data_IF_330780543925
#
_entry.id   IF_330780543925
#
_cell.length_a   1.000
_cell.length_b   1.000
_cell.length_c   1.000
_cell.angle_alpha   90.00
_cell.angle_beta   90.00
_cell.angle_gamma   90.00
#
_symmetry.space_group_name_H-M   'P 1'
#
loop_
_entity.id
_entity.type
_entity.pdbx_description
1 polymer ?
#
# COMPACT_ATOMS: atom_id res chain seq x y z
N UNK A 1 4.53 7.99 -24.14
CA UNK A 1 3.60 7.18 -23.59
C UNK A 1 2.93 6.64 -25.16
N UNK A 2 2.37 5.10 -25.31
CA UNK A 2 1.27 5.32 -26.19
C UNK A 2 0.10 4.91 -25.38
N UNK A 3 -1.05 4.97 -26.30
CA UNK A 3 -2.28 5.29 -25.63
C UNK A 3 -2.92 4.11 -25.26
N UNK A 4 -2.37 2.55 -24.96
CA UNK A 4 -2.57 1.65 -24.40
C UNK A 4 -1.63 1.59 -23.42
N UNK A 5 -0.31 2.03 -23.34
CA UNK A 5 0.14 2.20 -21.86
C UNK A 5 -0.05 3.21 -20.90
N UNK A 6 -1.08 4.77 -21.32
CA UNK A 6 -1.89 5.18 -20.92
C UNK A 6 -3.24 4.46 -20.61
N UNK A 7 -3.81 3.55 -20.68
CA UNK A 7 -5.05 2.91 -20.05
C UNK A 7 -4.34 1.55 -19.23
N UNK A 8 -3.35 1.45 -19.75
CA UNK A 8 -3.15 0.21 -18.72
C UNK A 8 -2.27 0.84 -17.12
N UNK A 9 -1.77 2.32 -17.04
CA UNK A 9 -1.14 2.91 -16.14
C UNK A 9 -2.48 3.40 -15.24
N UNK A 10 -3.92 3.62 -16.34
CA UNK A 10 -4.73 4.27 -15.43
C UNK A 10 -5.30 2.84 -14.57
N UNK A 11 -5.05 2.10 -15.69
CA UNK A 11 -5.86 0.38 -14.53
C UNK A 11 -5.28 -0.05 -13.60
N UNK A 12 -4.04 -0.10 -13.62
CA UNK A 12 -3.11 -0.21 -12.37
C UNK A 12 -3.49 1.00 -11.39
N UNK A 13 -3.84 2.27 -11.21
CA UNK A 13 -4.09 3.16 -9.89
C UNK A 13 -5.55 2.98 -10.03
N UNK A 14 -6.44 2.20 -10.62
CA UNK A 14 -8.12 2.46 -10.83
C UNK A 14 -8.11 0.60 -9.49
N UNK A 15 -7.22 -0.09 -10.22
CA UNK A 15 -7.17 -1.65 -9.41
C UNK A 15 -6.81 -1.15 -7.79
N UNK A 16 -5.70 -0.87 -7.90
CA UNK A 16 -4.84 -0.27 -6.72
C UNK A 16 -5.70 0.39 -5.61
N UNK A 17 -6.81 1.48 -6.27
CA UNK A 17 -7.80 2.37 -5.56
C UNK A 17 -8.49 1.39 -4.84
N UNK A 18 -9.47 0.40 -5.61
CA UNK A 18 -10.17 -0.58 -5.31
C UNK A 18 -10.40 -1.23 -4.35
N UNK A 19 -8.73 -2.01 -4.47
CA UNK A 19 -8.39 -2.70 -3.20
C UNK A 19 -8.66 -2.36 -2.07
N UNK A 20 -8.54 -1.03 -1.82
CA UNK A 20 -8.51 0.26 -0.57
C UNK A 20 -9.87 0.48 -0.21
N UNK A 21 -10.85 0.51 -1.22
CA UNK A 21 -12.44 0.96 -0.85
C UNK A 21 -12.89 -0.63 -0.76
N UNK A 22 -12.66 -1.69 -1.11
CA UNK A 22 -13.79 -2.99 -1.10
C UNK A 22 -12.79 -3.63 0.66
N UNK A 23 -11.66 -3.36 1.30
CA UNK A 23 -11.02 -3.32 2.18
C UNK A 23 -11.83 -2.36 3.76
N UNK A 24 -12.28 -1.38 3.16
CA UNK A 24 -13.02 -0.31 3.87
C UNK A 24 -14.47 -0.40 4.01
N UNK A 25 -15.26 -0.71 2.93
CA UNK A 25 -15.85 -1.43 2.89
C UNK A 25 -16.78 -2.56 4.03
N UNK A 26 -15.86 -3.84 3.52
CA UNK A 26 -16.11 -5.03 4.56
C UNK A 26 -15.57 -4.54 5.92
N UNK A 27 -14.86 -3.91 6.01
CA UNK A 27 -14.74 -3.34 7.58
C UNK A 27 -16.10 -2.30 7.93
N UNK A 28 -16.61 -1.47 7.24
CA UNK A 28 -18.19 -1.20 7.67
C UNK A 28 -18.74 -2.18 7.93
N UNK A 29 -18.89 -3.43 6.41
CA UNK A 29 -19.99 -4.31 6.72
C UNK A 29 -19.97 -5.38 8.05
N UNK A 30 -18.26 -5.63 8.86
CA UNK A 30 -17.92 -6.37 10.03
C UNK A 30 -18.82 -5.38 11.13
N UNK A 31 -18.54 -3.70 11.38
CA UNK A 31 -19.34 -3.18 12.31
C UNK A 31 -20.69 -2.77 12.01
N UNK A 32 -21.16 -3.18 10.84
CA UNK A 32 -22.77 -3.33 10.87
C UNK A 32 -23.57 -4.42 11.14
N UNK A 33 -22.51 -5.78 11.28
CA UNK A 33 -22.74 -7.14 11.76
C UNK A 33 -23.17 -8.07 10.21
N UNK A 34 -22.73 -7.70 9.32
CA UNK A 34 -23.03 -8.47 8.28
C UNK A 34 -21.27 -9.15 7.12
N UNK A 35 -21.53 -10.38 8.31
CA UNK A 35 -20.27 -11.34 7.69
C UNK A 35 -20.05 -11.69 6.82
N UNK A 36 -20.58 -12.26 5.86
CA UNK A 36 -21.13 -12.78 4.79
C UNK A 36 -20.65 -11.72 3.69
N UNK A 37 -21.31 -10.32 3.88
CA UNK A 37 -20.83 -9.40 3.28
C UNK A 37 -19.59 -8.88 3.00
N UNK A 38 -18.88 -8.63 4.24
CA UNK A 38 -17.35 -8.53 4.80
C UNK A 38 -16.62 -9.61 3.72
N UNK A 39 -16.77 -10.90 4.12
CA UNK A 39 -16.04 -11.88 3.49
C UNK A 39 -16.01 -11.85 1.94
N UNK A 40 -17.19 -11.48 1.50
CA UNK A 40 -17.46 -11.03 -0.32
C UNK A 40 -16.68 -10.52 -0.68
N UNK A 41 -16.66 -8.85 0.26
CA UNK A 41 -15.75 -8.07 -0.22
C UNK A 41 -14.20 -7.86 -0.10
N UNK A 42 -14.09 -8.69 0.47
CA UNK A 42 -12.86 -9.04 0.92
C UNK A 42 -11.80 -10.04 -0.28
N UNK A 43 -13.01 -10.49 -0.61
CA UNK A 43 -12.53 -11.27 -1.93
C UNK A 43 -12.39 -10.58 -3.43
N UNK A 44 -12.88 -9.45 -3.55
CA UNK A 44 -13.23 -8.66 -4.34
C UNK A 44 -11.73 -7.89 -4.39
N UNK A 45 -11.39 -7.62 -3.12
CA UNK A 45 -10.17 -6.63 -2.86
C UNK A 45 -9.00 -7.67 -3.31
N UNK A 46 -8.96 -9.03 -3.11
CA UNK A 46 -8.01 -10.10 -3.62
C UNK A 46 -8.11 -10.45 -5.09
N UNK A 47 -9.25 -10.16 -5.42
CA UNK A 47 -9.47 -10.23 -7.37
C UNK A 47 -8.72 -9.07 -7.75
N UNK A 48 -9.03 -7.82 -7.11
CA UNK A 48 -8.58 -6.33 -8.29
C UNK A 48 -6.81 -6.09 -7.77
N UNK A 49 -6.62 -6.62 -6.72
CA UNK A 49 -5.11 -7.15 -5.99
C UNK A 49 -4.35 -7.65 -7.49
N UNK A 50 -5.46 -9.33 -7.38
CA UNK A 50 -4.85 -9.84 -8.50
C UNK A 50 -4.98 -9.07 -10.24
N UNK A 51 -5.36 -8.63 -10.56
CA UNK A 51 -5.29 -7.74 -11.86
C UNK A 51 -4.12 -6.50 -12.05
N UNK A 52 -4.28 -5.60 -10.68
CA UNK A 52 -2.76 -5.00 -10.27
C UNK A 52 -1.78 -5.60 -10.63
N UNK A 53 -1.43 -6.65 -10.44
CA UNK A 53 -0.77 -7.77 -10.15
C UNK A 53 -0.32 -8.02 -12.04
N UNK A 54 -1.26 -8.33 -12.55
CA UNK A 54 -0.68 -8.46 -13.87
C UNK A 54 -0.55 -7.31 -14.48
N UNK A 55 -1.51 -6.53 -14.26
CA UNK A 55 -1.20 -4.72 -15.08
C UNK A 55 0.34 -4.32 -14.79
N UNK A 56 0.79 -4.57 -13.58
CA UNK A 56 1.99 -4.09 -13.37
C UNK A 56 3.11 -4.70 -13.75
N UNK A 57 3.24 -5.93 -14.24
CA UNK A 57 4.06 -6.99 -14.98
C UNK A 57 4.20 -6.66 -16.30
N UNK A 58 2.87 -6.62 -17.26
CA UNK A 58 2.70 -6.24 -18.44
C UNK A 58 3.15 -4.51 -18.54
N UNK A 59 3.19 -4.09 -17.93
CA UNK A 59 3.95 -2.56 -17.68
C UNK A 59 5.47 -2.30 -17.02
N UNK A 60 6.08 -3.53 -17.01
CA UNK A 60 7.39 -3.52 -16.43
C UNK A 60 7.81 -2.87 -15.40
N UNK A 61 6.94 -2.73 -14.47
CA UNK A 61 7.11 -2.06 -13.16
C UNK A 61 7.40 -2.80 -12.55
N UNK A 62 8.11 -3.91 -12.29
CA UNK A 62 9.06 -5.34 -11.61
C UNK A 62 10.09 -5.21 -12.45
N UNK A 63 11.25 -5.82 -11.11
CA UNK A 63 12.57 -5.97 -11.65
C UNK A 63 12.98 -7.74 -11.16
N UNK A 64 14.12 -7.82 -10.57
CA UNK A 64 14.83 -8.85 -10.31
C UNK A 64 14.12 -8.48 -8.64
N UNK A 65 14.05 -9.87 -7.98
CA UNK A 65 13.71 -10.13 -6.44
C UNK A 65 14.72 -8.79 -5.37
N UNK A 66 16.21 -8.89 -5.76
CA UNK A 66 16.66 -8.20 -5.07
C UNK A 66 17.10 -6.76 -5.29
N UNK A 67 16.51 -6.63 -6.70
CA UNK A 67 16.43 -5.33 -6.99
C UNK A 67 15.30 -4.54 -6.53
N UNK A 68 13.95 -5.00 -6.58
CA UNK A 68 12.65 -4.65 -6.10
C UNK A 68 12.71 -4.45 -4.38
N UNK A 69 12.84 -5.55 -3.76
CA UNK A 69 13.33 -5.44 -2.03
C UNK A 69 14.67 -4.05 -2.13
N UNK A 70 15.79 -3.85 -2.65
CA UNK A 70 16.16 -2.47 -2.60
C UNK A 70 15.22 -1.59 -3.18
N UNK A 71 14.49 -1.30 -3.71
CA UNK A 71 14.01 -0.62 -4.26
C UNK A 71 12.49 0.34 -3.38
N UNK A 72 11.71 -0.90 -3.04
CA UNK A 72 11.05 -0.96 -1.61
C UNK A 72 11.32 -0.49 -0.40
N UNK A 73 12.92 -1.31 -0.14
CA UNK A 73 13.93 -0.09 1.12
C UNK A 73 13.96 1.16 1.03
N UNK A 74 14.34 1.33 -0.17
CA UNK A 74 14.30 3.25 -0.62
C UNK A 74 13.08 3.58 0.17
N UNK A 75 11.74 3.19 -0.48
CA UNK A 75 10.77 3.78 -0.30
C UNK A 75 10.31 3.71 1.05
N UNK A 76 10.28 2.88 1.90
CA UNK A 76 10.32 2.88 3.62
C UNK A 76 10.47 3.63 3.92
N UNK A 77 11.91 3.47 3.59
CA UNK A 77 12.68 5.05 4.23
C UNK A 77 12.71 6.20 4.46
N UNK A 78 12.18 6.78 2.66
CA UNK A 78 11.65 7.96 2.72
C UNK A 78 10.31 8.02 3.44
N UNK A 79 8.92 7.16 3.01
CA UNK A 79 8.05 6.88 3.77
C UNK A 79 8.15 7.12 5.38
N UNK A 80 8.65 6.29 5.98
CA UNK A 80 9.07 6.77 7.20
C UNK A 80 9.40 8.21 7.95
N UNK A 81 10.25 8.72 7.07
CA UNK A 81 10.43 10.50 7.51
C UNK A 81 9.06 11.25 6.92
N UNK A 82 8.45 11.06 6.36
CA UNK A 82 7.66 11.71 5.77
C UNK A 82 6.56 11.53 6.46
N UNK A 83 5.89 10.88 6.71
CA UNK A 83 4.86 10.60 8.04
C UNK A 83 5.33 10.58 9.31
N UNK A 84 6.64 10.84 9.57
CA UNK A 84 7.18 11.69 11.14
C UNK A 84 6.88 13.23 10.79
N UNK A 85 7.11 13.58 9.68
CA UNK A 85 7.41 15.00 8.94
C UNK A 85 5.32 15.48 9.52
N UNK A 86 4.65 14.81 8.50
CA UNK A 86 3.33 14.79 8.40
C UNK A 86 2.50 14.54 10.08
N UNK A 87 3.06 13.53 11.05
CA UNK A 87 2.78 13.78 12.60
C UNK A 87 3.00 15.18 13.09
N UNK A 88 4.14 15.54 12.89
CA UNK A 88 4.25 16.33 13.48
C UNK A 88 3.69 17.84 13.19
N UNK A 89 3.20 18.03 11.39
CA UNK A 89 2.41 19.15 10.97
C UNK A 89 1.31 18.41 11.37
N UNK A 90 0.52 18.04 11.57
CA UNK A 90 -0.74 17.19 12.04
C UNK A 90 -1.40 18.11 13.78
N UNK A 91 0.01 18.00 14.46
CA UNK A 91 0.17 18.37 15.97
C UNK A 91 0.03 19.94 15.59
N UNK A 92 0.92 20.52 15.00
CA UNK A 92 0.57 21.84 14.92
C UNK A 92 -0.49 22.53 14.72
N UNK A 93 -0.81 21.81 13.99
CA UNK A 93 -2.18 22.00 13.25
C UNK A 93 -3.54 21.91 14.19
N UNK A 94 -3.10 21.16 15.49
CA UNK A 94 -4.33 20.44 16.21
C UNK A 94 -4.97 19.20 15.98
N UNK A 95 -4.78 18.63 14.97
CA UNK A 95 -5.36 17.35 14.23
C UNK A 95 -4.71 16.09 15.36
N UNK A 96 -4.66 15.64 16.32
CA UNK A 96 -4.73 14.72 17.32
C UNK A 96 -4.98 13.54 16.53
N UNK A 97 -5.98 13.57 15.52
CA UNK A 97 -6.65 12.01 14.99
C UNK A 97 -5.07 11.75 13.57
N UNK A 98 -5.28 12.27 12.77
CA UNK A 98 -4.15 12.65 12.02
C UNK A 98 -2.62 12.12 12.33
N UNK A 99 -2.25 12.98 13.75
CA UNK A 99 -1.12 13.16 14.55
C UNK A 99 -0.69 11.44 14.26
N UNK A 100 -1.98 11.10 15.02
CA UNK A 100 -1.67 9.60 15.71
C UNK A 100 -1.68 8.17 14.68
N UNK A 101 -2.17 8.85 13.88
CA UNK A 101 -2.09 7.98 12.31
C UNK A 101 -0.88 8.06 11.93
N UNK A 102 -0.51 9.39 12.00
CA UNK A 102 1.29 9.53 10.95
C UNK A 102 2.24 8.74 11.74
N UNK A 103 2.13 8.89 12.95
CA UNK A 103 3.22 8.43 13.71
C UNK A 103 3.16 6.71 14.31
N UNK A 104 1.88 6.20 14.36
CA UNK A 104 1.21 4.74 13.65
C UNK A 104 2.07 3.91 12.79
N UNK A 105 1.96 4.80 11.17
CA UNK A 105 2.16 4.63 9.91
C UNK A 105 3.42 4.43 9.69
N UNK A 106 3.81 5.89 10.32
CA UNK A 106 5.39 5.91 10.42
C UNK A 106 6.30 4.52 11.00
N UNK A 107 5.90 4.20 12.19
CA UNK A 107 6.11 2.62 13.09
C UNK A 107 6.19 1.79 11.68
N UNK A 108 4.65 1.73 11.23
CA UNK A 108 5.00 0.64 10.46
C UNK A 108 5.66 0.74 9.73
N UNK A 109 6.13 1.67 8.68
CA UNK A 109 6.97 1.60 7.45
C UNK A 109 8.82 1.30 8.44
N UNK A 110 9.27 1.79 9.24
CA UNK A 110 10.13 1.19 10.10
C UNK A 110 9.87 -0.48 10.00
N UNK A 111 9.03 -0.76 10.38
CA UNK A 111 8.83 -2.31 10.84
C UNK A 111 9.11 -2.97 9.09
N UNK A 112 8.40 -2.66 7.73
CA UNK A 112 8.92 -2.98 6.89
C UNK A 112 10.14 -2.72 6.23
N UNK A 113 10.44 -1.59 6.51
CA UNK A 113 11.81 -1.45 6.33
C UNK A 113 12.72 -2.47 6.99
N UNK A 114 12.74 -2.49 8.05
CA UNK A 114 13.61 -3.74 8.61
C UNK A 114 13.15 -5.24 8.22
N UNK A 115 12.32 -5.48 7.92
CA UNK A 115 12.11 -6.75 7.24
C UNK A 115 12.58 -6.96 6.21
N UNK A 116 12.40 -6.05 5.00
CA UNK A 116 12.76 -5.75 4.05
C UNK A 116 14.55 -5.95 4.06
N UNK A 117 15.14 -5.09 4.74
CA UNK A 117 16.82 -5.42 4.97
C UNK A 117 17.14 -6.87 5.56
N UNK A 118 16.18 -7.50 6.24
CA UNK A 118 16.47 -8.46 7.10
C UNK A 118 16.43 -9.87 5.79
N UNK A 119 15.76 -9.36 4.46
CA UNK A 119 15.63 -10.10 3.41
C UNK A 119 16.98 -10.16 2.65
N UNK A 120 17.25 -9.10 2.54
CA UNK A 120 18.35 -8.59 1.77
C UNK A 120 19.43 -8.65 2.04
N UNK A 121 19.58 -9.05 3.63
CA UNK A 121 20.70 -9.43 3.92
C UNK A 121 21.38 -11.22 4.10
N UNK A 122 19.88 -11.81 4.12
CA UNK A 122 19.62 -13.37 3.24
C UNK A 122 20.44 -13.81 2.12
N UNK A 123 20.34 -12.56 1.27
CA UNK A 123 20.35 -12.68 -0.20
C UNK A 123 21.62 -12.44 -0.75
N UNK A 124 23.16 -13.16 0.27
CA UNK A 124 24.36 -12.87 -0.24
C UNK A 124 24.94 -14.13 -0.74
#
# INVERSE_FOLDING_TARGET
>A
MSKLTKIMEQTFTGETYEVGLYLAMAKKAELDNMPEVATYLRGLAMEEAGHACEVAIMLDKIKGTKENLEYMLGGETMATREKMDAARIAKEEGNNDAATFFERASADENRHRSGLQGFLNKMK
#
